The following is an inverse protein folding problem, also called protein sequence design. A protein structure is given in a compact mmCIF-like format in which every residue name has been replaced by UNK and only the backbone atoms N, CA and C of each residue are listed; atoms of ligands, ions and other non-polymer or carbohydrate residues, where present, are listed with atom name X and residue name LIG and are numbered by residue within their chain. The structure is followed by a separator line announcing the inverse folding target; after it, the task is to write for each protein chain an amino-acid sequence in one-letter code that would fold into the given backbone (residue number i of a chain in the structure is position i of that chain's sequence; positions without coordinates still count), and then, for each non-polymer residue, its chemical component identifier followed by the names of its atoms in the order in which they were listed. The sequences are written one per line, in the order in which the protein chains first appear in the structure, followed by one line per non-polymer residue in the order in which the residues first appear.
data_IF_466921604367
#
_entry.id   IF_466921604367
#
_cell.length_a   1.000
_cell.length_b   1.000
_cell.length_c   1.000
_cell.angle_alpha   90.00
_cell.angle_beta   90.00
_cell.angle_gamma   90.00
#
_symmetry.space_group_name_H-M   'P 1'
#
loop_
_entity.id
_entity.type
_entity.pdbx_description
1 polymer ?
#
# COMPACT_ATOMS: atom_id res chain seq x y z
N UNK A 1 9.21 -13.68 -24.03
CA UNK A 1 8.54 -12.92 -23.40
C UNK A 1 7.70 -12.82 -21.97
N UNK A 2 7.82 -13.75 -21.31
CA UNK A 2 6.50 -14.12 -20.36
C UNK A 2 7.33 -14.53 -18.85
N UNK A 3 8.00 -13.52 -19.06
CA UNK A 3 8.83 -13.42 -17.67
C UNK A 3 8.15 -12.85 -16.28
N UNK A 4 7.46 -11.66 -16.77
CA UNK A 4 7.32 -10.66 -15.81
C UNK A 4 5.75 -10.42 -15.17
N UNK A 5 4.84 -11.00 -16.13
CA UNK A 5 3.53 -11.22 -15.53
C UNK A 5 3.18 -11.52 -14.03
N UNK A 6 4.12 -12.63 -13.59
CA UNK A 6 4.30 -12.91 -12.38
C UNK A 6 4.28 -12.40 -11.08
N UNK A 7 5.27 -11.19 -11.13
CA UNK A 7 5.55 -10.25 -10.07
C UNK A 7 4.44 -9.45 -9.78
N UNK A 8 3.63 -8.66 -11.05
CA UNK A 8 2.55 -8.02 -10.99
C UNK A 8 1.71 -8.44 -9.97
N UNK A 9 1.50 -9.90 -10.46
CA UNK A 9 0.25 -10.82 -9.84
C UNK A 9 -0.07 -10.44 -8.65
N UNK A 10 1.32 -11.36 -7.76
CA UNK A 10 1.81 -11.35 -6.63
C UNK A 10 1.32 -9.85 -5.81
N UNK A 11 1.90 -8.71 -6.27
CA UNK A 11 1.87 -7.09 -5.46
C UNK A 11 0.10 -7.06 -5.49
N UNK A 12 -0.29 -7.40 -6.54
CA UNK A 12 -1.99 -7.00 -6.60
C UNK A 12 -2.51 -7.55 -5.28
N UNK A 13 -2.23 -9.04 -5.57
CA UNK A 13 -3.09 -10.07 -4.80
C UNK A 13 -3.04 -9.10 -2.84
N UNK A 14 -1.52 -8.93 -2.77
CA UNK A 14 -1.17 -8.60 -1.38
C UNK A 14 -1.70 -7.56 -1.26
N UNK A 15 -2.17 -6.14 -2.06
CA UNK A 15 -2.69 -5.02 -1.87
C UNK A 15 -4.44 -5.66 -1.75
N UNK A 16 -5.38 -6.37 -2.41
CA UNK A 16 -6.16 -6.88 -2.07
C UNK A 16 -6.51 -7.33 -0.85
N UNK A 17 -5.72 -8.06 -0.23
CA UNK A 17 -5.99 -8.82 1.15
C UNK A 17 -5.30 -7.86 2.09
N UNK A 18 -4.80 -6.44 1.77
CA UNK A 18 -4.26 -5.81 2.68
C UNK A 18 -5.79 -4.77 3.07
N UNK A 19 -6.54 -5.05 2.12
CA UNK A 19 -7.82 -3.54 1.34
C UNK A 19 -9.02 -4.28 2.05
N UNK A 20 -8.83 -5.50 2.24
CA UNK A 20 -9.91 -6.24 2.83
C UNK A 20 -9.81 -6.21 4.16
N UNK A 21 -8.41 -6.05 5.16
CA UNK A 21 -8.36 -6.14 6.85
C UNK A 21 -9.07 -5.07 7.01
N UNK A 22 -9.96 -4.68 8.38
CA UNK A 22 -10.47 -3.73 9.00
C UNK A 22 -9.17 -2.91 9.93
N UNK A 23 -8.51 -3.71 9.59
CA UNK A 23 -6.97 -3.00 10.43
C UNK A 23 -6.13 -1.78 9.15
N UNK A 24 -5.83 -0.81 10.00
CA UNK A 24 -4.81 -0.21 9.19
C UNK A 24 -3.66 -0.09 9.17
N UNK A 25 -2.95 -0.62 8.00
CA UNK A 25 -1.49 -0.71 7.53
C UNK A 25 -0.67 0.42 6.75
N UNK A 26 0.21 0.67 7.45
CA UNK A 26 1.22 1.47 6.92
C UNK A 26 2.52 0.75 7.00
N UNK A 27 3.09 1.13 5.60
CA UNK A 27 4.53 0.27 5.97
C UNK A 27 5.39 1.66 5.01
N UNK A 28 6.69 1.90 5.63
CA UNK A 28 7.29 2.63 4.85
C UNK A 28 9.00 1.88 4.27
N UNK A 29 9.65 2.70 3.84
CA UNK A 29 11.17 2.47 3.27
C UNK A 29 12.23 3.53 4.28
N UNK A 30 13.36 2.82 3.50
CA UNK A 30 14.70 3.32 4.25
C UNK A 30 14.42 4.40 4.74
N UNK A 31 14.02 5.73 4.21
CA UNK A 31 14.16 6.97 3.98
C UNK A 31 12.61 7.41 4.23
N UNK A 32 11.62 6.77 4.75
CA UNK A 32 10.35 6.84 5.62
C UNK A 32 9.00 7.13 4.31
N UNK A 33 9.26 7.17 2.69
CA UNK A 33 8.20 6.80 2.29
C UNK A 33 7.82 6.08 2.15
N UNK A 34 6.42 6.00 2.21
CA UNK A 34 5.11 5.05 1.89
C UNK A 34 4.87 4.56 1.55
N UNK A 35 4.92 3.22 1.13
CA UNK A 35 5.13 2.12 0.72
C UNK A 35 4.06 1.26 0.62
N UNK A 36 3.09 1.13 1.60
CA UNK A 36 1.62 0.71 1.70
C UNK A 36 1.35 1.37 2.52
N UNK A 37 -0.29 1.71 1.95
CA UNK A 37 -1.26 2.27 2.53
C UNK A 37 -2.88 1.42 2.00
N UNK A 38 -3.20 1.02 3.18
CA UNK A 38 -4.48 0.49 2.65
C UNK A 38 -5.55 1.25 2.72
N UNK A 39 -6.92 0.60 2.21
CA UNK A 39 -8.32 1.39 2.25
C UNK A 39 -8.31 1.39 4.08
N UNK A 40 -8.38 0.56 4.68
CA UNK A 40 -8.72 0.87 6.46
C UNK A 40 -8.02 2.11 6.94
N UNK A 41 -6.67 2.35 6.34
CA UNK A 41 -5.77 3.65 6.77
C UNK A 41 -6.01 4.82 6.33
N UNK A 42 -6.75 4.47 4.98
CA UNK A 42 -7.22 5.76 4.52
C UNK A 42 -8.35 6.59 4.95
N UNK A 43 -9.40 5.29 5.65
CA UNK A 43 -10.30 6.25 6.82
C UNK A 43 -9.97 6.20 7.62
N UNK A 44 -9.00 5.45 8.60
CA UNK A 44 -8.73 6.16 9.78
C UNK A 44 -7.89 7.35 9.83
N UNK A 45 -6.82 8.03 8.99
CA UNK A 45 -6.31 9.12 8.60
C UNK A 45 -7.29 10.17 7.91
N UNK A 46 -7.78 9.87 6.88
CA UNK A 46 -8.80 10.66 6.33
C UNK A 46 -7.97 11.16 5.34
N UNK A 47 -6.93 10.83 4.72
CA UNK A 47 -5.91 10.97 3.40
C UNK A 47 -6.33 9.45 2.60
N UNK A 48 -6.35 10.12 0.89
CA UNK A 48 -6.79 9.31 -0.22
C UNK A 48 -5.03 8.19 -0.30
N UNK A 49 -5.49 7.44 -0.56
CA UNK A 49 -4.22 6.22 -0.88
C UNK A 49 -2.91 6.54 -2.22
N UNK A 50 -3.69 7.62 -2.81
CA UNK A 50 -3.18 8.39 -3.51
C UNK A 50 -1.84 9.16 -3.30
N UNK A 51 -2.90 10.16 -2.43
CA UNK A 51 -2.10 11.33 -1.65
C UNK A 51 -1.18 11.03 -0.64
N UNK A 52 -0.96 9.86 -0.53
CA UNK A 52 -0.24 8.66 0.81
C UNK A 52 1.22 8.23 0.55
N UNK A 53 0.90 7.39 -0.77
CA UNK A 53 1.73 6.68 -1.23
C UNK A 53 3.16 7.27 -2.16
N UNK A 54 4.41 7.52 -1.53
CA UNK A 54 5.69 7.84 -2.06
C UNK A 54 5.46 9.10 -0.99
N UNK A 55 4.60 10.00 -0.23
CA UNK A 55 5.20 10.50 0.52
C UNK A 55 5.98 10.28 1.86
N UNK A 56 6.49 11.13 2.49
CA UNK A 56 7.19 10.89 4.20
C UNK A 56 5.91 10.72 4.83
N UNK A 57 6.05 9.49 5.89
CA UNK A 57 5.16 9.49 7.29
C UNK A 57 5.68 10.68 8.17
N UNK A 58 6.52 11.02 8.03
CA UNK A 58 6.77 12.41 9.28
C UNK A 58 7.22 13.59 8.47
#
# INVERSE_FOLDING_TARGET
MQSDDRFGADISLLQSILDSLVVGTISIDLEGAITVFNEAAARLMGVPKEQALGRHLL
#
